data_IF_611439775447
#
_entry.id   IF_611439775447
#
_cell.length_a   1.000
_cell.length_b   1.000
_cell.length_c   1.000
_cell.angle_alpha   90.00
_cell.angle_beta   90.00
_cell.angle_gamma   90.00
#
_symmetry.space_group_name_H-M   'P 1'
#
loop_
_entity.id
_entity.type
_entity.pdbx_description
1 polymer ?
#
# COMPACT_ATOMS: atom_id res chain seq x y z
N UNK A 1 49.96 7.94 19.38
CA UNK A 1 49.04 7.46 19.60
C UNK A 1 47.47 8.45 19.60
N UNK A 2 47.84 9.65 20.21
CA UNK A 2 46.45 10.85 20.39
C UNK A 2 46.60 10.89 18.46
N UNK A 3 46.93 11.11 17.33
CA UNK A 3 46.44 11.08 16.42
C UNK A 3 45.63 10.06 15.44
N UNK A 4 45.78 9.05 16.12
CA UNK A 4 44.87 7.79 15.49
C UNK A 4 43.39 8.25 15.73
N UNK A 5 43.59 8.56 17.53
CA UNK A 5 42.34 8.30 17.64
C UNK A 5 41.56 9.43 17.10
N UNK A 6 42.15 10.50 17.18
CA UNK A 6 41.58 11.51 16.01
C UNK A 6 40.63 11.37 14.44
N UNK A 7 41.75 10.41 14.23
CA UNK A 7 40.87 10.38 12.97
C UNK A 7 39.87 8.88 12.66
N UNK A 8 40.09 7.74 13.73
CA UNK A 8 38.66 7.08 14.09
C UNK A 8 37.47 7.78 14.26
N UNK A 9 37.68 8.93 14.61
CA UNK A 9 36.82 9.38 15.36
C UNK A 9 35.66 10.71 14.35
N UNK A 10 36.72 10.66 13.09
CA UNK A 10 36.17 11.45 12.07
C UNK A 10 35.41 10.15 11.09
N UNK A 11 36.12 9.56 10.71
CA UNK A 11 35.41 8.23 10.04
C UNK A 11 34.09 7.74 11.08
N UNK A 12 33.85 7.84 12.17
CA UNK A 12 32.54 7.26 12.47
C UNK A 12 31.15 8.38 12.52
N UNK A 13 31.86 10.04 12.82
CA UNK A 13 30.87 10.94 12.50
C UNK A 13 30.62 10.89 11.04
N UNK A 14 31.26 10.42 10.18
CA UNK A 14 30.75 10.43 8.73
C UNK A 14 29.42 9.21 8.30
N UNK A 15 30.19 8.53 8.51
CA UNK A 15 28.98 7.40 8.87
C UNK A 15 27.41 7.31 9.42
N UNK A 16 27.28 8.38 10.41
CA UNK A 16 25.92 9.14 10.99
C UNK A 16 25.30 9.71 10.10
N UNK A 17 25.97 10.80 9.53
CA UNK A 17 25.55 11.39 8.75
C UNK A 17 24.77 11.08 7.42
N UNK A 18 25.58 10.13 6.95
CA UNK A 18 24.81 9.38 5.78
C UNK A 18 23.83 8.50 5.84
N UNK A 19 23.30 7.93 7.09
CA UNK A 19 22.24 7.08 7.41
C UNK A 19 20.99 8.31 7.46
N UNK A 20 21.77 9.36 8.60
CA UNK A 20 20.16 10.36 8.66
C UNK A 20 19.85 11.16 7.28
N UNK A 21 21.11 10.67 5.91
CA UNK A 21 20.36 11.69 4.68
C UNK A 21 19.65 10.87 3.88
N UNK A 22 19.89 9.62 4.40
CA UNK A 22 19.00 8.34 3.47
C UNK A 22 17.59 7.93 3.75
N UNK A 23 17.67 8.37 5.23
CA UNK A 23 16.34 8.26 6.26
C UNK A 23 15.55 9.58 5.60
N UNK A 24 16.20 10.70 5.29
CA UNK A 24 15.80 11.67 4.76
C UNK A 24 15.08 11.56 3.77
N UNK A 25 15.71 10.99 2.46
CA UNK A 25 15.38 10.60 1.15
C UNK A 25 14.58 9.61 0.88
N UNK A 26 14.15 8.81 1.85
CA UNK A 26 12.98 8.08 1.60
C UNK A 26 11.90 8.50 2.17
N UNK A 27 11.74 9.45 3.09
CA UNK A 27 10.21 10.11 3.55
C UNK A 27 10.51 11.23 2.61
N UNK A 28 11.41 11.81 2.03
CA UNK A 28 10.97 12.65 0.94
C UNK A 28 9.89 12.46 -0.12
N UNK A 29 10.59 10.97 -0.41
CA UNK A 29 9.93 10.34 -1.60
C UNK A 29 8.57 10.11 -1.56
N UNK A 30 8.61 9.40 0.00
CA UNK A 30 7.00 8.74 0.15
C UNK A 30 5.98 9.76 0.60
N UNK A 31 6.91 10.75 0.81
CA UNK A 31 6.02 12.18 1.17
C UNK A 31 5.25 12.82 -0.21
N UNK A 32 6.39 12.58 -1.19
CA UNK A 32 6.05 13.07 -2.22
C UNK A 32 4.62 12.12 -2.96
N UNK A 33 5.17 11.08 -2.95
CA UNK A 33 4.35 9.97 -3.62
C UNK A 33 2.78 10.22 -2.66
N UNK A 34 2.60 10.32 -1.90
CA UNK A 34 1.82 10.18 -0.96
C UNK A 34 0.42 11.75 -1.03
N UNK A 35 1.72 12.79 -1.51
CA UNK A 35 1.10 14.00 -2.01
C UNK A 35 0.57 14.03 -3.23
N UNK A 36 1.44 13.35 -4.25
CA UNK A 36 1.03 13.50 -5.76
C UNK A 36 -0.51 12.55 -5.88
N UNK A 37 -0.74 11.92 -4.76
CA UNK A 37 -1.95 10.91 -5.17
C UNK A 37 -3.17 11.96 -4.27
N UNK A 38 -2.97 12.31 -3.38
CA UNK A 38 -3.78 13.67 -2.59
C UNK A 38 -4.15 14.76 -3.45
N UNK A 39 -3.61 15.11 -4.53
CA UNK A 39 -4.29 16.14 -5.25
C UNK A 39 -4.63 15.84 -6.26
N UNK A 40 -5.01 14.79 -6.37
CA UNK A 40 -5.66 13.99 -7.65
C UNK A 40 -7.34 14.03 -7.22
N UNK A 41 -7.72 14.60 -8.22
CA UNK A 41 -9.79 14.90 -8.32
C UNK A 41 -10.31 12.77 -7.90
N UNK A 42 -9.44 12.06 -8.02
CA UNK A 42 -9.61 10.50 -8.19
C UNK A 42 -8.85 9.96 -9.29
N UNK A 43 -8.96 8.79 -8.98
CA UNK A 43 -7.75 7.86 -10.31
C UNK A 43 -8.29 6.59 -10.02
N UNK A 44 -8.37 5.61 -10.99
CA UNK A 44 -8.51 4.27 -11.68
C UNK A 44 -6.92 3.96 -11.70
N UNK A 45 -7.06 2.12 -11.56
CA UNK A 45 -6.14 1.55 -11.39
C UNK A 45 -6.32 0.18 -11.66
N UNK A 46 -5.87 -0.56 -12.65
CA UNK A 46 -5.58 -2.38 -12.35
C UNK A 46 -4.38 -2.33 -12.10
N UNK A 47 -4.24 -3.72 -11.30
CA UNK A 47 -2.69 -3.98 -10.72
C UNK A 47 -3.17 -5.89 -11.05
N UNK A 48 -1.90 -5.77 -10.60
CA UNK A 48 -1.43 -7.76 -10.77
C UNK A 48 -0.85 -7.86 -8.56
N UNK A 49 -1.78 -8.53 -7.97
CA UNK A 49 -1.42 -9.10 -6.71
C UNK A 49 -0.70 -10.27 -6.86
N UNK A 50 0.55 -10.72 -6.85
CA UNK A 50 1.11 -11.87 -6.51
C UNK A 50 1.67 -12.25 -4.55
N UNK A 51 1.33 -13.51 -4.81
CA UNK A 51 2.03 -14.22 -3.34
C UNK A 51 2.76 -15.37 -3.48
N UNK A 52 3.60 -15.32 -2.92
CA UNK A 52 4.32 -16.71 -3.25
C UNK A 52 5.18 -16.88 -1.68
N UNK A 53 5.07 -17.95 -1.22
CA UNK A 53 5.34 -18.60 -0.19
C UNK A 53 7.26 -19.37 -0.30
N UNK A 54 7.95 -18.57 -0.16
CA UNK A 54 9.48 -19.16 0.18
C UNK A 54 10.23 -20.23 0.22
N UNK A 55 9.28 -21.05 1.21
CA UNK A 55 9.70 -22.53 1.79
C UNK A 55 8.76 -23.49 0.65
N UNK A 56 7.75 -22.88 0.59
CA UNK A 56 6.67 -23.97 0.24
C UNK A 56 6.43 -24.24 -1.56
N UNK A 57 7.33 -23.32 -2.18
CA UNK A 57 7.29 -23.10 -3.79
C UNK A 57 5.67 -23.00 -4.02
N UNK A 58 4.82 -22.47 -3.07
CA UNK A 58 3.64 -21.40 -3.79
C UNK A 58 3.54 -20.67 -4.16
N UNK A 59 3.11 -20.24 -5.15
CA UNK A 59 2.76 -19.22 -6.13
C UNK A 59 1.24 -18.96 -6.59
N UNK A 60 0.35 -17.81 -5.90
CA UNK A 60 -0.63 -17.84 -6.11
C UNK A 60 -0.98 -16.17 -6.94
N UNK A 61 -1.63 -15.88 -7.87
CA UNK A 61 -1.58 -14.65 -8.79
C UNK A 61 -3.34 -13.98 -8.90
N UNK A 62 -3.75 -12.84 -8.89
CA UNK A 62 -4.88 -12.43 -9.39
C UNK A 62 -5.09 -11.15 -9.82
N UNK A 63 -5.74 -10.62 -10.93
CA UNK A 63 -5.50 -9.36 -11.66
C UNK A 63 -6.94 -8.58 -10.31
N UNK A 64 -6.91 -7.14 -10.19
CA UNK A 64 -7.65 -6.30 -9.75
C UNK A 64 -7.97 -4.68 -10.06
N UNK A 65 -8.67 -4.24 -10.08
CA UNK A 65 -8.81 -3.11 -10.30
C UNK A 65 -9.58 -1.81 -8.99
N UNK A 66 -8.95 -0.89 -8.78
CA UNK A 66 -9.56 -0.05 -8.02
C UNK A 66 -9.68 1.14 -8.63
N UNK A 67 -10.21 1.71 -8.09
CA UNK A 67 -10.89 3.03 -8.20
C UNK A 67 -10.85 4.38 -6.61
N UNK A 68 -10.10 5.36 -6.56
CA UNK A 68 -10.15 6.05 -5.23
C UNK A 68 -10.30 7.20 -5.35
N UNK A 69 -11.31 8.17 -4.70
CA UNK A 69 -11.25 8.91 -4.19
C UNK A 69 -11.51 9.72 -3.07
N UNK A 70 -10.54 10.63 -2.50
CA UNK A 70 -10.13 10.95 -0.93
C UNK A 70 -9.98 9.74 0.10
N UNK A 71 -10.74 9.34 0.99
CA UNK A 71 -10.88 8.18 1.78
C UNK A 71 -11.68 7.13 1.17
N UNK A 72 -12.38 7.41 -0.16
CA UNK A 72 -13.20 6.33 -0.62
C UNK A 72 -12.44 5.61 -1.70
N UNK A 73 -13.05 4.27 -1.66
CA UNK A 73 -12.40 3.55 -2.75
C UNK A 73 -13.52 2.17 -3.34
N UNK A 74 -13.45 1.49 -4.54
CA UNK A 74 -13.94 0.49 -4.95
C UNK A 74 -13.09 -0.19 -5.58
N UNK A 75 -13.03 -1.84 -5.00
CA UNK A 75 -12.09 -2.53 -5.45
C UNK A 75 -12.54 -3.75 -5.73
N UNK A 76 -12.11 -4.29 -7.35
CA UNK A 76 -13.05 -5.17 -7.70
C UNK A 76 -11.63 -6.25 -7.94
N UNK A 77 -12.02 -7.29 -7.26
CA UNK A 77 -11.29 -8.88 -7.11
C UNK A 77 -11.63 -10.18 -7.13
N UNK A 78 -11.58 -11.03 -8.70
CA UNK A 78 -12.35 -12.47 -8.66
C UNK A 78 -13.45 -12.35 -7.96
N UNK A 79 -14.52 -11.80 -8.33
CA UNK A 79 -15.94 -12.17 -8.06
C UNK A 79 -16.21 -11.41 -6.91
N UNK A 80 -15.55 -10.23 -6.06
CA UNK A 80 -15.66 -9.86 -5.07
C UNK A 80 -15.62 -8.37 -5.40
N UNK A 81 -16.37 -7.52 -5.26
CA UNK A 81 -16.85 -5.92 -5.06
C UNK A 81 -17.01 -5.69 -4.01
N UNK A 82 -15.69 -4.67 -3.13
CA UNK A 82 -15.32 -4.24 -1.91
C UNK A 82 -15.56 -2.59 -2.30
N UNK A 83 -16.57 -1.94 -1.62
CA UNK A 83 -16.82 -0.30 -1.48
C UNK A 83 -16.59 0.23 0.23
N UNK A 84 -15.71 1.48 -0.06
CA UNK A 84 -15.77 2.20 1.10
C UNK A 84 -15.85 3.44 0.26
N UNK A 85 -17.09 3.70 1.80
CA UNK A 85 -17.62 5.46 1.50
C UNK A 85 -16.99 6.14 2.49
N UNK A 86 -15.51 5.64 2.78
CA UNK A 86 -14.92 6.35 4.58
C UNK A 86 -15.85 5.84 5.84
N UNK A 87 -16.57 5.31 5.37
CA UNK A 87 -18.09 4.59 6.99
C UNK A 87 -18.15 3.85 7.24
N UNK A 88 -18.44 2.82 5.57
CA UNK A 88 -19.24 2.09 5.37
C UNK A 88 -18.36 1.30 4.65
N UNK A 89 -18.19 0.03 5.13
CA UNK A 89 -17.40 -1.14 3.59
C UNK A 89 -19.02 -2.01 3.59
N UNK A 90 -19.37 -2.16 1.89
CA UNK A 90 -19.54 -3.33 1.15
C UNK A 90 -18.93 -4.18 1.18
N UNK A 91 -18.59 -5.56 1.39
CA UNK A 91 -18.03 -6.52 0.26
C UNK A 91 -19.02 -7.62 -0.50
N UNK A 92 -19.22 -7.16 -1.83
CA UNK A 92 -20.27 -7.85 -2.46
C UNK A 92 -19.68 -9.33 -2.77
N UNK A 93 -20.16 -10.83 -2.86
CA UNK A 93 -19.94 -12.01 -3.41
C UNK A 93 -20.78 -12.19 -4.53
N UNK A 94 -20.43 -11.70 -6.01
CA UNK A 94 -20.97 -12.18 -6.75
C UNK A 94 -21.27 -13.72 -7.21
N UNK A 95 -21.09 -14.78 -6.76
CA UNK A 95 -21.15 -15.76 -6.69
C UNK A 95 -22.16 -16.02 -6.28
N UNK A 96 -22.02 -15.70 -4.88
CA UNK A 96 -23.22 -16.20 -4.04
C UNK A 96 -24.87 -15.13 -3.65
N UNK A 97 -24.32 -14.06 -4.67
CA UNK A 97 -25.58 -13.04 -4.26
C UNK A 97 -25.72 -12.16 -2.83
N UNK A 98 -24.39 -12.44 -1.85
CA UNK A 98 -24.39 -11.96 -0.86
C UNK A 98 -23.73 -10.96 -0.66
N UNK A 99 -24.47 -9.44 0.02
CA UNK A 99 -23.21 -8.56 0.22
C UNK A 99 -23.09 -8.65 1.82
N UNK A 100 -21.78 -8.64 2.66
CA UNK A 100 -21.77 -8.09 4.09
C UNK A 100 -21.22 -6.46 3.83
N UNK A 101 -21.96 -6.13 5.50
CA UNK A 101 -21.82 -4.84 5.58
C UNK A 101 -21.34 -4.59 6.90
N UNK A 102 -20.59 -3.50 7.04
CA UNK A 102 -19.35 -3.23 8.30
C UNK A 102 -19.03 -1.90 8.38
N UNK A 103 -18.92 -1.23 9.84
CA UNK A 103 -18.33 -0.04 10.04
C UNK A 103 -16.92 0.01 9.48
N UNK A 104 -16.46 1.20 8.87
CA UNK A 104 -15.29 1.47 8.87
C UNK A 104 -14.14 1.42 9.68
N UNK A 105 -13.36 0.53 9.46
CA UNK A 105 -11.83 1.02 11.05
C UNK A 105 -11.01 1.23 9.86
N UNK A 106 -10.35 2.46 10.35
CA UNK A 106 -8.91 2.77 9.42
C UNK A 106 -7.53 2.04 10.55
N UNK A 107 -8.03 1.45 11.48
CA UNK A 107 -6.91 0.84 12.64
C UNK A 107 -6.90 -0.61 12.14
N UNK A 108 -7.75 -0.94 12.05
CA UNK A 108 -7.77 -2.70 11.73
C UNK A 108 -7.60 -2.98 10.12
N UNK A 109 -6.87 -2.07 9.59
CA UNK A 109 -6.60 -2.50 7.72
C UNK A 109 -5.28 -2.64 8.03
N UNK A 110 -5.36 -4.04 7.76
CA UNK A 110 -3.92 -4.59 6.79
C UNK A 110 -3.68 -3.96 5.94
N UNK A 111 -2.07 -4.11 5.31
CA UNK A 111 -1.32 -3.25 4.07
C UNK A 111 -2.49 -3.93 3.00
N UNK A 112 -2.45 -3.21 2.15
CA UNK A 112 -3.33 -3.29 0.72
C UNK A 112 -3.02 -2.11 -0.06
N UNK A 113 -3.55 -2.44 -1.44
CA UNK A 113 -3.44 -1.30 -2.63
C UNK A 113 -4.31 -0.09 -2.13
N UNK A 114 -4.98 -0.50 -0.78
CA UNK A 114 -6.24 0.48 -1.08
C UNK A 114 -5.52 1.82 0.07
N UNK A 115 -4.70 1.18 0.89
CA UNK A 115 -4.24 2.35 2.11
C UNK A 115 -2.80 2.47 2.21
N UNK A 116 -1.78 2.00 1.00
CA UNK A 116 -0.20 1.53 0.86
C UNK A 116 -0.07 3.12 0.61
N UNK A 117 -0.78 4.47 0.78
CA UNK A 117 -0.28 5.81 0.38
C UNK A 117 -0.32 5.96 1.52
N UNK A 118 -0.53 6.21 2.55
CA UNK A 118 -0.77 6.34 3.93
C UNK A 118 -0.29 5.96 5.20
N UNK A 119 0.43 4.22 4.58
CA UNK A 119 0.81 3.11 5.66
C UNK A 119 1.98 3.58 6.46
N UNK A 120 3.06 4.63 5.89
CA UNK A 120 4.54 4.56 5.89
C UNK A 120 5.12 5.70 6.93
N UNK A 121 3.94 6.86 7.22
CA UNK A 121 3.73 7.63 8.20
C UNK A 121 4.05 7.82 9.73
N UNK A 122 3.48 6.55 10.45
CA UNK A 122 3.52 6.70 11.98
C UNK A 122 3.91 5.28 12.16
N UNK A 123 4.50 4.74 12.87
CA UNK A 123 5.39 3.91 13.52
C UNK A 123 6.30 2.88 12.32
N UNK A 124 7.13 3.46 11.88
CA UNK A 124 8.05 3.24 10.76
C UNK A 124 9.52 3.36 10.56
N UNK A 125 10.50 3.15 10.70
CA UNK A 125 11.91 3.72 10.28
C UNK A 125 11.93 3.14 8.79
N UNK A 126 12.21 4.83 7.92
CA UNK A 126 12.43 4.49 6.33
C UNK A 126 13.89 4.62 5.81
N UNK A 127 14.25 3.76 4.89
CA UNK A 127 15.16 4.01 3.99
C UNK A 127 14.94 3.83 2.87
N UNK A 128 16.28 4.42 2.07
CA UNK A 128 16.35 4.93 0.98
C UNK A 128 17.02 3.52 0.66
N UNK A 129 17.48 2.98 -0.44
CA UNK A 129 17.93 1.50 -1.12
C UNK A 129 18.88 2.13 -2.26
N UNK A 130 18.27 2.45 -3.28
CA UNK A 130 18.79 2.77 -4.65
C UNK A 130 17.40 3.53 -5.55
N UNK A 131 18.52 3.47 -6.53
CA UNK A 131 17.29 4.56 -7.56
C UNK A 131 18.18 4.10 -8.88
N UNK A 132 17.22 2.72 -9.82
CA UNK A 132 17.69 2.26 -11.00
C UNK A 132 16.54 2.39 -12.05
N UNK A 133 17.47 2.72 -13.42
CA UNK A 133 16.46 2.99 -14.29
C UNK A 133 15.07 4.23 -14.16
N UNK A 134 15.15 5.08 -13.46
CA UNK A 134 13.75 5.66 -13.16
C UNK A 134 13.22 5.58 -11.99
N UNK A 135 13.40 4.32 -11.42
CA UNK A 135 12.38 4.00 -10.28
C UNK A 135 13.39 4.40 -8.95
N UNK A 136 12.70 4.48 -8.01
CA UNK A 136 13.22 4.44 -6.64
C UNK A 136 12.85 3.39 -5.91
N UNK A 137 13.83 2.85 -5.19
CA UNK A 137 13.01 1.76 -3.90
C UNK A 137 13.43 2.58 -2.48
N UNK A 138 12.31 2.49 -1.96
CA UNK A 138 12.27 2.64 -1.05
C UNK A 138 11.75 1.54 0.35
N UNK A 139 12.46 1.15 1.01
CA UNK A 139 11.91 0.28 2.42
C UNK A 139 11.37 0.87 3.56
N UNK A 140 10.79 0.33 4.18
CA UNK A 140 10.20 0.20 5.73
C UNK A 140 10.06 -0.29 6.06
N UNK A 141 10.40 -0.26 7.87
CA UNK A 141 10.26 -1.48 8.85
C UNK A 141 9.70 -0.82 9.92
N UNK A 142 8.54 -1.93 10.35
CA UNK A 142 7.37 -1.65 11.40
C UNK A 142 8.63 -1.49 12.73
N UNK A 143 7.67 -1.02 13.56
CA UNK A 143 8.75 -0.16 15.27
C UNK A 143 8.14 -1.19 15.69
N UNK A 144 6.96 -1.84 15.15
CA UNK A 144 5.91 -2.83 16.17
C UNK A 144 6.45 -3.88 15.96
N UNK A 145 6.97 -4.82 16.72
CA UNK A 145 7.60 -5.88 16.73
C UNK A 145 6.56 -7.23 16.52
N UNK A 146 5.31 -6.92 16.79
CA UNK A 146 4.00 -7.21 16.40
C UNK A 146 3.23 -7.57 15.49
N UNK A 147 3.85 -7.21 14.30
CA UNK A 147 3.44 -7.17 13.40
C UNK A 147 3.69 -8.15 12.31
N UNK A 148 2.89 -8.74 11.42
CA UNK A 148 3.03 -10.16 10.99
C UNK A 148 3.92 -9.84 9.78
N UNK A 149 4.79 -8.88 9.30
CA UNK A 149 5.21 -8.07 8.98
C UNK A 149 6.22 -7.40 9.17
N UNK A 150 7.98 -7.57 8.62
CA UNK A 150 8.70 -6.91 9.02
C UNK A 150 9.46 -5.99 7.37
N UNK A 151 9.01 -5.93 7.04
CA UNK A 151 9.27 -5.13 5.86
C UNK A 151 8.14 -5.06 4.47
N UNK A 152 8.56 -3.64 4.24
CA UNK A 152 7.32 -3.02 2.64
C UNK A 152 8.85 -2.14 1.57
N UNK A 153 8.48 -2.91 1.07
CA UNK A 153 9.46 -2.10 -0.25
C UNK A 153 8.54 -1.49 -0.95
N UNK A 154 8.84 -0.32 -1.46
CA UNK A 154 8.19 0.45 -2.46
C UNK A 154 8.77 0.73 -3.79
N UNK A 155 8.33 0.81 -4.90
CA UNK A 155 9.02 1.15 -6.21
C UNK A 155 8.46 2.27 -6.80
N UNK A 156 9.09 3.60 -6.37
CA UNK A 156 8.14 4.99 -7.22
C UNK A 156 8.61 5.11 -7.81
N UNK A 157 8.15 5.90 -8.87
CA UNK A 157 8.38 6.41 -10.79
C UNK A 157 9.07 7.88 -10.23
N UNK A 158 9.53 8.16 -10.89
CA UNK A 158 10.35 9.88 -11.01
C UNK A 158 9.09 10.76 -11.08
N UNK A 159 8.02 10.51 -11.53
CA UNK A 159 6.83 11.15 -11.15
C UNK A 159 6.07 11.00 -10.20
N UNK A 160 6.37 10.50 -9.12
CA UNK A 160 5.87 10.03 -7.67
C UNK A 160 4.72 9.21 -8.03
N UNK A 161 4.48 7.90 -9.17
CA UNK A 161 3.63 7.02 -9.63
C UNK A 161 4.17 6.14 -8.41
N UNK A 162 3.24 5.18 -8.11
CA UNK A 162 4.13 4.06 -7.41
C UNK A 162 4.24 3.04 -8.63
N UNK A 163 5.10 2.31 -8.71
CA UNK A 163 4.69 1.43 -9.78
C UNK A 163 4.28 0.10 -9.06
N UNK A 164 5.23 -0.39 -7.64
CA UNK A 164 4.85 -1.62 -7.26
C UNK A 164 5.14 -1.29 -5.99
N UNK A 165 4.05 -2.51 -5.05
CA UNK A 165 5.03 -2.26 -3.38
C UNK A 165 4.85 -3.88 -3.25
N UNK A 166 6.12 -4.34 -2.08
CA UNK A 166 6.12 -5.87 -1.40
C UNK A 166 6.18 -5.57 -0.26
N UNK A 167 5.45 -6.36 0.34
CA UNK A 167 5.16 -7.20 1.59
C UNK A 167 5.39 -8.60 2.37
N UNK A 168 7.14 -7.81 3.24
CA UNK A 168 7.69 -9.53 3.61
C UNK A 168 7.07 -9.58 4.88
N UNK A 169 6.68 -11.01 4.65
CA UNK A 169 5.70 -11.27 6.07
C UNK A 169 6.37 -12.46 6.67
N UNK A 170 6.49 -12.67 8.26
CA UNK A 170 7.23 -13.59 9.02
C UNK A 170 6.88 -15.10 8.92
N UNK A 171 5.98 -15.55 7.79
CA UNK A 171 5.78 -16.41 7.54
C UNK A 171 6.14 -16.82 6.13
N UNK A 172 7.90 -15.99 6.00
CA UNK A 172 8.28 -16.23 4.24
C UNK A 172 7.08 -16.64 3.32
N UNK A 173 6.49 -15.33 3.94
CA UNK A 173 5.47 -15.13 2.37
C UNK A 173 6.00 -13.76 1.66
N UNK A 174 5.50 -13.31 0.62
CA UNK A 174 5.86 -12.46 -0.17
C UNK A 174 4.70 -11.60 -0.96
N UNK A 175 4.18 -10.67 -0.89
CA UNK A 175 2.87 -10.81 -1.70
C UNK A 175 3.17 -8.88 -1.82
N UNK A 176 3.64 -9.44 -3.43
CA UNK A 176 3.57 -8.43 -4.56
C UNK A 176 2.68 -7.69 -5.29
N UNK A 177 1.96 -6.53 -5.06
CA UNK A 177 1.34 -5.36 -5.89
C UNK A 177 2.19 -4.82 -6.85
N UNK A 178 1.66 -4.89 -8.31
CA UNK A 178 2.33 -4.38 -9.61
C UNK A 178 1.61 -3.15 -10.05
N UNK A 179 1.51 -2.12 -10.52
CA UNK A 179 0.69 -1.70 -10.95
C UNK A 179 0.34 -1.53 -12.21
N UNK A 180 -0.30 -2.10 -13.03
CA UNK A 180 -0.30 -2.06 -14.38
C UNK A 180 -0.71 -1.21 -14.98
N UNK A 181 -2.24 -0.99 -15.31
CA UNK A 181 -2.18 0.69 -15.47
C UNK A 181 -3.00 1.76 -14.29
N UNK A 182 -2.07 2.96 -14.74
CA UNK A 182 -2.97 4.19 -13.90
C UNK A 182 -3.42 5.17 -14.53
N UNK A 183 -4.59 5.93 -14.59
CA UNK A 183 -5.44 7.13 -15.18
C UNK A 183 -5.97 7.40 -13.69
N UNK A 184 -5.29 9.02 -14.27
CA UNK A 184 -6.19 10.29 -13.09
C UNK A 184 -7.50 10.58 -13.59
N UNK A 185 -8.70 10.15 -13.20
CA UNK A 185 -9.63 10.75 -13.52
C UNK A 185 -10.80 11.76 -12.51
N UNK A 186 -11.77 12.15 -12.96
CA UNK A 186 -12.96 12.66 -12.06
C UNK A 186 -13.38 11.24 -11.93
N UNK A 187 -13.73 11.34 -10.80
CA UNK A 187 -14.79 10.13 -10.17
C UNK A 187 -16.16 10.62 -9.54
N UNK A 188 -17.17 9.88 -9.89
CA UNK A 188 -18.27 10.34 -9.51
C UNK A 188 -18.81 10.06 -8.61
N UNK A 189 -19.16 10.58 -7.19
CA UNK A 189 -19.61 10.36 -5.84
C UNK A 189 -20.53 8.99 -5.66
N UNK A 190 -21.31 8.87 -6.60
CA UNK A 190 -22.32 7.44 -6.82
C UNK A 190 -21.54 6.12 -6.93
N UNK A 191 -20.33 6.06 -7.23
CA UNK A 191 -19.46 4.91 -7.80
C UNK A 191 -19.07 4.11 -6.26
N UNK A 192 -19.28 5.25 -5.25
CA UNK A 192 -18.84 4.45 -3.55
C UNK A 192 -20.18 4.36 -2.97
N UNK A 193 -20.97 4.46 -3.29
CA UNK A 193 -22.14 3.69 -2.86
C UNK A 193 -22.78 2.14 -2.87
N UNK A 194 -23.36 1.21 -2.54
CA UNK A 194 -24.23 0.13 -2.73
C UNK A 194 -25.23 0.30 -2.84
N UNK A 195 -26.16 0.10 -4.02
CA UNK A 195 -27.16 0.32 -3.95
C UNK A 195 -27.90 -1.02 -4.14
N UNK A 196 -28.70 -1.55 -2.68
CA UNK A 196 -29.12 -3.16 -2.55
C UNK A 196 -30.10 -3.32 -3.56
N UNK A 197 -30.97 -2.13 -4.04
CA UNK A 197 -31.87 -2.69 -4.88
C UNK A 197 -31.79 -2.86 -6.57
N UNK A 198 -30.67 -2.99 -6.48
CA UNK A 198 -30.15 -2.72 -7.96
C UNK A 198 -29.69 -4.26 -7.89
N UNK A 199 -29.82 -4.91 -6.81
CA UNK A 199 -29.42 -6.76 -6.60
C UNK A 199 -30.76 -7.33 -6.32
N UNK A 200 -31.07 -8.20 -6.93
CA UNK A 200 -33.20 -8.75 -6.99
C UNK A 200 -32.05 -10.27 -5.97
N UNK A 201 -32.82 -10.38 -4.87
CA UNK A 201 -32.93 -11.68 -4.14
C UNK A 201 -31.45 -11.55 -3.68
N UNK A 202 -30.56 -10.46 -3.49
CA UNK A 202 -29.42 -10.35 -2.48
C UNK A 202 -30.00 -11.10 -0.89
N UNK A 203 -29.03 -11.49 -0.76
CA UNK A 203 -28.45 -11.90 0.80
C UNK A 203 -27.94 -10.99 1.62
N UNK A 204 -28.28 -9.88 2.48
CA UNK A 204 -27.54 -9.12 3.39
C UNK A 204 -27.47 -9.37 4.41
N UNK A 205 -25.69 -9.33 4.90
CA UNK A 205 -25.18 -10.14 6.19
C UNK A 205 -24.96 -8.00 6.90
N UNK A 206 -25.61 -7.48 7.71
CA UNK A 206 -25.06 -6.30 8.14
C UNK A 206 -24.57 -6.80 9.87
N UNK A 207 -23.03 -6.09 9.93
CA UNK A 207 -22.41 -6.46 11.27
C UNK A 207 -22.69 -5.00 11.81
N UNK A 208 -22.79 -3.57 11.63
CA UNK A 208 -23.06 -2.13 12.19
C UNK A 208 -23.82 -2.49 13.64
#
# INVERSE_FOLDING_TARGET
MKKIIVLINLIFFNQFSLLSQEDKVALDLLNSMSDNYKKMNGFTSSFTYSMKNLTEDITDSFSGKISVKDDKYVLFIEGQKIINDSKTVWTYLEDLNEVTISEFDPSEQDISINNVFEVYKEGFKHKFINKTNGVNTVEIYPEDENKSYFKISFAILENDLLSSFTVFDKSNSVFIYTIDDFLEEELDNSLFSFEIENYPDIEVIDFR
#
